data_IF_123518422459
#
_entry.id   IF_123518422459
#
_cell.length_a   1.000
_cell.length_b   1.000
_cell.length_c   1.000
_cell.angle_alpha   90.00
_cell.angle_beta   90.00
_cell.angle_gamma   90.00
#
_symmetry.space_group_name_H-M   'P 1'
#
loop_
_entity.id
_entity.type
_entity.pdbx_description
1 polymer ?
#
# COMPACT_ATOMS: atom_id res chain seq x y z
N UNK A 1 -22.34 -5.99 16.69
CA UNK A 1 -21.00 -5.30 16.27
C UNK A 1 -20.13 -5.72 16.79
N UNK A 2 -18.99 -6.08 15.97
CA UNK A 2 -17.82 -6.44 16.31
C UNK A 2 -16.69 -5.54 16.52
N UNK A 3 -15.78 -5.31 17.66
CA UNK A 3 -15.16 -4.30 17.73
C UNK A 3 -13.98 -4.52 16.58
N UNK A 4 -13.86 -3.66 15.60
CA UNK A 4 -12.69 -3.76 14.56
C UNK A 4 -10.87 -3.60 16.03
N UNK A 5 -11.08 -4.57 16.25
CA UNK A 5 -9.78 -4.79 17.38
C UNK A 5 -8.58 -4.22 17.04
N UNK A 6 -7.91 -2.88 17.04
CA UNK A 6 -6.84 -2.32 17.55
C UNK A 6 -5.80 -3.42 17.70
N UNK A 7 -5.70 -4.38 16.60
CA UNK A 7 -4.13 -5.29 16.76
C UNK A 7 -3.16 -4.62 17.14
N UNK A 8 -2.71 -4.79 18.50
CA UNK A 8 -1.55 -4.01 19.61
C UNK A 8 -0.33 -5.13 18.81
N UNK A 9 0.39 -4.13 17.22
CA UNK A 9 1.08 -4.75 16.93
C UNK A 9 2.09 -5.42 17.98
N UNK A 10 2.62 -6.40 18.35
CA UNK A 10 4.12 -5.99 19.26
C UNK A 10 5.45 -6.38 18.80
N UNK A 11 6.17 -6.24 19.71
CA UNK A 11 7.58 -6.34 18.53
C UNK A 11 7.90 -7.38 18.87
N UNK A 12 7.73 -8.24 19.11
CA UNK A 12 8.11 -9.98 19.07
C UNK A 12 7.16 -10.68 18.25
N UNK A 13 6.33 -9.85 17.38
CA UNK A 13 5.69 -10.30 16.37
C UNK A 13 5.93 -10.30 14.97
N UNK A 14 6.93 -9.03 14.97
CA UNK A 14 7.09 -8.73 13.47
C UNK A 14 8.14 -9.26 12.97
N UNK A 15 7.02 -9.57 11.58
CA UNK A 15 7.70 -10.38 10.37
C UNK A 15 6.70 -11.64 10.30
N UNK A 16 5.88 -11.64 11.40
CA UNK A 16 4.80 -12.80 11.49
C UNK A 16 4.16 -12.51 10.04
N UNK A 17 3.17 -13.83 9.36
CA UNK A 17 2.23 -13.53 8.50
C UNK A 17 0.94 -12.71 8.81
N UNK A 18 0.59 -13.18 10.57
CA UNK A 18 -0.40 -11.91 10.96
C UNK A 18 0.03 -10.49 10.94
N UNK A 19 0.98 -10.40 10.83
CA UNK A 19 1.74 -8.94 11.62
C UNK A 19 1.94 -8.48 9.93
N UNK A 20 2.32 -8.98 9.24
CA UNK A 20 2.42 -8.45 7.81
C UNK A 20 1.18 -8.16 7.33
N UNK A 21 0.07 -9.22 7.17
CA UNK A 21 -0.79 -8.75 6.72
C UNK A 21 -1.74 -7.36 7.53
N UNK A 22 -1.29 -7.28 8.92
CA UNK A 22 -2.02 -6.08 9.60
C UNK A 22 -1.55 -5.18 8.69
N UNK A 23 -0.15 -4.85 8.57
CA UNK A 23 0.45 -4.06 8.02
C UNK A 23 -0.07 -3.55 6.54
N UNK A 24 -0.39 -4.53 5.69
CA UNK A 24 -0.92 -4.22 4.52
C UNK A 24 -2.24 -4.03 4.82
N UNK A 25 -3.21 -4.52 5.33
CA UNK A 25 -4.43 -3.68 5.28
C UNK A 25 -4.69 -2.29 5.80
N UNK A 26 -3.67 -1.64 6.57
CA UNK A 26 -3.57 -0.63 7.79
C UNK A 26 -2.84 0.40 6.27
N UNK A 27 -1.95 0.09 5.47
CA UNK A 27 -1.15 0.60 4.55
C UNK A 27 -2.55 1.09 3.05
N UNK A 28 -2.97 0.12 3.01
CA UNK A 28 -4.50 0.05 2.11
C UNK A 28 -5.48 0.86 2.80
N UNK A 29 -6.32 0.99 3.70
CA UNK A 29 -6.80 1.60 4.62
C UNK A 29 -6.29 3.30 4.45
N UNK A 30 -4.73 3.51 4.79
CA UNK A 30 -4.78 5.04 4.75
C UNK A 30 -4.88 5.59 3.62
N UNK A 31 -4.36 4.88 2.30
CA UNK A 31 -4.36 5.36 1.03
C UNK A 31 -5.74 4.92 0.57
N UNK A 32 -6.59 4.74 1.18
CA UNK A 32 -8.28 4.49 0.28
C UNK A 32 -8.80 5.74 0.07
N UNK A 33 -8.26 6.51 0.42
CA UNK A 33 -9.30 8.13 0.67
C UNK A 33 -8.35 8.95 -0.56
N UNK A 34 -6.90 8.48 -1.06
CA UNK A 34 -6.25 9.01 -1.98
C UNK A 34 -6.53 9.54 -3.29
N UNK A 35 -7.16 10.35 -3.69
CA UNK A 35 -7.48 10.35 -5.39
C UNK A 35 -5.91 10.40 -6.22
N UNK A 36 -5.15 10.60 -5.40
CA UNK A 36 -3.99 10.91 -6.61
C UNK A 36 -2.90 10.49 -6.40
N UNK A 37 -1.33 10.06 -6.68
CA UNK A 37 -0.51 9.54 -6.40
C UNK A 37 0.53 9.81 -5.18
N UNK A 38 0.24 8.88 -4.55
CA UNK A 38 1.30 8.85 -3.07
C UNK A 38 2.69 8.34 -3.27
N UNK A 39 3.36 9.26 -2.08
CA UNK A 39 4.18 9.61 -2.05
C UNK A 39 4.84 7.77 -1.11
N UNK A 40 5.36 7.05 -1.39
CA UNK A 40 5.54 5.85 -0.43
C UNK A 40 6.73 6.52 0.54
N UNK A 41 7.56 7.36 1.03
CA UNK A 41 7.89 7.98 2.14
C UNK A 41 7.40 8.51 3.03
N UNK A 42 6.28 9.07 2.55
CA UNK A 42 5.28 9.58 3.23
C UNK A 42 4.23 8.62 4.05
N UNK A 43 4.09 7.18 3.19
CA UNK A 43 3.49 6.04 3.74
C UNK A 43 4.14 5.18 4.43
N UNK A 44 5.53 5.17 4.32
CA UNK A 44 6.39 4.62 5.24
C UNK A 44 6.21 4.97 6.39
N UNK A 45 6.31 6.48 6.60
CA UNK A 45 6.31 6.94 7.45
C UNK A 45 5.19 6.92 8.71
N UNK A 46 3.99 6.87 8.03
CA UNK A 46 2.39 6.63 8.74
C UNK A 46 2.71 5.01 9.24
N UNK A 47 3.17 4.09 8.21
CA UNK A 47 2.99 2.84 8.90
C UNK A 47 4.01 3.11 10.11
N UNK A 48 5.35 3.59 10.06
CA UNK A 48 5.86 3.32 11.25
C UNK A 48 5.33 3.87 12.17
N UNK A 49 4.79 4.99 12.80
CA UNK A 49 3.82 5.75 12.85
C UNK A 49 2.88 5.04 14.25
N UNK A 50 2.11 4.52 13.21
CA UNK A 50 1.15 3.19 13.63
C UNK A 50 1.24 2.33 13.85
N UNK A 51 2.77 1.62 13.25
CA UNK A 51 3.59 0.51 14.65
C UNK A 51 4.12 0.92 15.69
N UNK A 52 4.23 2.14 16.17
CA UNK A 52 5.00 2.81 17.26
C UNK A 52 6.28 1.74 17.86
N UNK A 53 6.90 1.39 16.81
CA UNK A 53 8.40 0.74 17.16
C UNK A 53 9.42 1.63 16.12
N UNK A 54 10.38 1.28 16.64
CA UNK A 54 11.90 1.66 15.69
C UNK A 54 11.85 1.34 14.24
N UNK A 55 12.40 2.63 13.29
CA UNK A 55 12.52 2.26 12.12
C UNK A 55 13.65 0.78 12.08
N UNK A 56 14.75 0.75 12.29
CA UNK A 56 15.81 -0.23 12.36
C UNK A 56 15.14 -1.87 12.59
N UNK A 57 13.61 -1.40 13.43
CA UNK A 57 13.00 -3.33 13.64
C UNK A 57 11.87 -3.26 12.83
N UNK A 58 11.61 -2.76 12.13
CA UNK A 58 10.31 -2.51 11.08
C UNK A 58 10.31 -1.94 9.66
N UNK A 59 11.18 -0.85 9.32
CA UNK A 59 11.71 -0.53 8.25
C UNK A 59 11.42 -1.65 7.01
N UNK A 60 12.19 -2.65 7.65
CA UNK A 60 12.68 -3.99 6.35
C UNK A 60 11.36 -4.40 5.63
N UNK A 61 10.19 -4.81 6.46
CA UNK A 61 9.43 -5.20 7.02
C UNK A 61 8.00 -4.22 5.75
N UNK A 62 8.19 -2.68 6.30
CA UNK A 62 7.03 -1.94 5.73
C UNK A 62 7.69 -1.86 4.28
N UNK A 63 9.22 -1.81 3.94
CA UNK A 63 9.58 -1.83 2.67
C UNK A 63 8.94 -2.73 1.86
N UNK A 64 8.84 -4.03 2.61
CA UNK A 64 8.38 -5.52 1.81
C UNK A 64 7.24 -5.18 1.69
N UNK A 65 5.93 -4.75 2.47
CA UNK A 65 4.91 -4.27 2.13
C UNK A 65 4.23 -3.61 1.06
N UNK A 66 5.35 -2.28 1.06
CA UNK A 66 5.34 -1.75 -0.35
C UNK A 66 5.95 -2.36 -1.58
N UNK A 67 6.57 -3.06 -1.17
CA UNK A 67 7.14 -4.06 -2.71
C UNK A 67 5.79 -4.65 -3.20
N UNK A 68 5.21 -5.42 -2.08
CA UNK A 68 3.74 -6.71 -2.19
C UNK A 68 2.62 -5.82 -2.56
N UNK A 69 2.63 -4.76 -2.80
CA UNK A 69 1.81 -3.69 -2.79
C UNK A 69 1.56 -3.57 -4.42
N UNK A 70 2.65 -3.44 -5.33
CA UNK A 70 3.34 -3.19 -6.57
C UNK A 70 2.98 -4.86 -6.87
N UNK A 71 3.71 -5.53 -6.83
CA UNK A 71 4.25 -6.89 -6.97
C UNK A 71 2.92 -7.54 -7.00
N UNK A 72 1.95 -6.99 -6.49
CA UNK A 72 0.41 -8.03 -6.29
C UNK A 72 -0.36 -6.87 -7.39
N UNK A 73 -0.03 -5.81 -8.22
CA UNK A 73 -0.67 -5.23 -8.76
C UNK A 73 -1.88 -4.39 -8.13
N UNK A 74 -1.90 -4.37 -6.96
CA UNK A 74 -3.04 -3.66 -6.32
C UNK A 74 -2.79 -1.69 -5.88
N UNK A 75 -1.23 -1.56 -6.60
CA UNK A 75 -0.62 -0.40 -6.79
C UNK A 75 0.96 -0.41 -8.10
N UNK A 76 0.28 0.50 -8.76
CA UNK A 76 1.10 1.00 -10.29
C UNK A 76 2.10 1.70 -9.25
N UNK A 77 4.06 1.29 -9.81
CA UNK A 77 4.48 2.47 -9.74
C UNK A 77 5.58 3.11 -10.58
N UNK A 78 5.75 4.22 -10.65
CA UNK A 78 6.04 4.59 -11.91
C UNK A 78 8.00 4.29 -12.07
N UNK A 79 8.05 3.96 -11.08
CA UNK A 79 9.83 3.41 -10.63
C UNK A 79 9.94 1.65 -11.16
N UNK A 80 8.53 1.24 -10.88
CA UNK A 80 8.95 -0.12 -11.24
C UNK A 80 9.04 -0.79 -13.19
N UNK A 81 10.42 -1.16 -12.96
CA UNK A 81 10.98 -1.99 -14.22
C UNK A 81 10.12 -3.16 -14.27
N UNK A 82 8.96 -3.61 -14.90
CA UNK A 82 8.43 -4.93 -15.17
C UNK A 82 9.28 -5.86 -15.80
N UNK A 83 10.19 -5.53 -16.60
CA UNK A 83 11.41 -6.59 -16.88
C UNK A 83 12.34 -7.54 -15.97
N UNK A 84 12.50 -6.75 -15.07
CA UNK A 84 13.10 -6.75 -14.21
C UNK A 84 12.93 -7.46 -12.37
N UNK A 85 11.49 -6.96 -12.43
CA UNK A 85 10.69 -6.93 -11.14
C UNK A 85 11.12 -5.79 -10.32
N UNK A 86 11.89 -4.81 -10.65
CA UNK A 86 12.70 -4.17 -9.72
C UNK A 86 11.65 -2.82 -8.84
N UNK A 87 11.79 -2.47 -8.44
CA UNK A 87 11.49 -1.02 -7.86
C UNK A 87 12.50 -0.53 -7.13
N UNK A 88 12.72 1.37 -7.73
CA UNK A 88 13.66 1.65 -7.27
C UNK A 88 12.67 2.54 -6.23
N UNK A 89 13.36 3.03 -4.94
CA UNK A 89 12.36 4.07 -4.17
C UNK A 89 13.40 5.39 -4.16
N UNK A 90 12.80 6.43 -4.75
CA UNK A 90 13.49 7.39 -5.24
C UNK A 90 12.69 8.83 -4.65
N UNK A 91 12.99 9.87 -4.31
CA UNK A 91 11.96 11.26 -4.38
C UNK A 91 11.23 10.84 -5.56
N UNK A 92 11.49 10.51 -6.48
CA UNK A 92 10.05 11.12 -7.48
C UNK A 92 9.51 9.46 -7.73
N UNK A 93 9.67 8.95 -6.83
CA UNK A 93 8.70 7.44 -6.94
C UNK A 93 7.05 7.73 -6.71
N UNK A 94 6.32 7.09 -7.12
CA UNK A 94 4.82 7.38 -6.68
C UNK A 94 4.08 6.31 -6.75
N UNK A 95 3.07 5.77 -6.01
CA UNK A 95 2.07 5.00 -6.00
C UNK A 95 1.18 5.42 -6.66
N UNK A 96 0.41 4.76 -7.77
CA UNK A 96 -0.95 4.44 -8.10
C UNK A 96 -1.83 3.43 -7.63
N UNK A 97 -3.36 3.61 -6.93
CA UNK A 97 -3.95 2.42 -7.04
C UNK A 97 -4.03 2.09 -8.76
N UNK A 98 -4.53 0.71 -8.02
CA UNK A 98 -4.54 -0.16 -9.12
C UNK A 98 -6.31 0.54 -9.65
N UNK A 99 -6.73 0.16 -11.06
CA UNK A 99 -8.41 0.07 -11.53
C UNK A 99 -9.25 -0.94 -10.55
N UNK A 100 -8.49 -1.94 -9.90
CA UNK A 100 -9.22 -3.25 -9.68
C UNK A 100 -9.12 -2.84 -8.18
N UNK A 101 -8.24 -2.20 -7.56
CA UNK A 101 -8.45 -2.25 -6.07
C UNK A 101 -9.15 -0.37 -5.71
N UNK A 102 -9.18 0.27 -6.75
CA UNK A 102 -10.37 1.49 -6.55
C UNK A 102 -11.56 0.90 -7.07
N UNK A 103 -12.00 0.37 -7.86
CA UNK A 103 -13.39 -0.09 -8.09
C UNK A 103 -13.61 -1.01 -6.88
N UNK A 104 -12.92 -1.77 -5.77
CA UNK A 104 -13.10 -2.82 -4.57
C UNK A 104 -13.19 -2.18 -3.64
N UNK A 105 -12.81 -0.59 -3.38
CA UNK A 105 -12.80 0.24 -2.21
C UNK A 105 -13.86 1.32 -2.47
N UNK A 106 -14.23 1.55 -3.76
CA UNK A 106 -15.16 2.94 -3.91
C UNK A 106 -15.96 2.79 -4.50
N UNK A 107 -16.57 1.38 -5.30
CA UNK A 107 -17.32 0.99 -6.29
C UNK A 107 -17.27 1.14 -7.81
N UNK A 108 -17.80 0.85 -8.85
CA UNK A 108 -17.41 1.59 -10.31
C UNK A 108 -17.64 2.96 -10.08
N UNK A 109 -16.50 3.14 -11.07
CA UNK A 109 -16.84 4.84 -10.97
C UNK A 109 -17.74 5.19 -11.93
N UNK A 110 -19.42 6.02 -11.17
CA UNK A 110 -19.96 6.30 -12.28
C UNK A 110 -20.02 7.36 -13.02
N UNK A 111 -19.32 6.62 -14.17
CA UNK A 111 -18.77 7.56 -15.23
C UNK A 111 -19.04 6.99 -16.90
N UNK A 112 -19.96 6.93 -17.72
CA UNK A 112 -19.95 6.86 -18.60
C UNK A 112 -18.96 6.13 -19.99
N UNK A 113 -19.04 5.20 -20.19
CA UNK A 113 -18.28 4.52 -21.44
C UNK A 113 -18.46 5.35 -22.71
N UNK A 114 -17.61 5.80 -22.57
CA UNK A 114 -17.25 6.51 -24.56
C UNK A 114 -15.79 5.16 -25.00
N UNK A 115 -16.46 4.35 -25.38
CA UNK A 115 -15.46 3.62 -26.42
C UNK A 115 -15.90 4.54 -27.69
N UNK A 116 -15.16 5.10 -27.92
CA UNK A 116 -14.87 5.95 -29.18
C UNK A 116 -14.27 4.58 -30.48
N UNK A 117 -14.53 4.36 -30.42
CA UNK A 117 -14.26 2.76 -31.89
C UNK A 117 -14.21 3.90 -33.33
N UNK A 118 -12.89 4.51 -33.34
CA UNK A 118 -12.74 4.77 -34.64
C UNK A 118 -11.79 3.63 -34.98
#
# INVERSE_FOLDING_TARGET
MAAVGSASLNHAEVGQPEWRSALLAEAIRHTAHVAGPINPFALHRHLQDWVGIPEEACGGEINTILFAMVRSGLYTSNTHDEATGTITMGVETRLTASRTLTVCLHGEPCGDYEETEI
#
